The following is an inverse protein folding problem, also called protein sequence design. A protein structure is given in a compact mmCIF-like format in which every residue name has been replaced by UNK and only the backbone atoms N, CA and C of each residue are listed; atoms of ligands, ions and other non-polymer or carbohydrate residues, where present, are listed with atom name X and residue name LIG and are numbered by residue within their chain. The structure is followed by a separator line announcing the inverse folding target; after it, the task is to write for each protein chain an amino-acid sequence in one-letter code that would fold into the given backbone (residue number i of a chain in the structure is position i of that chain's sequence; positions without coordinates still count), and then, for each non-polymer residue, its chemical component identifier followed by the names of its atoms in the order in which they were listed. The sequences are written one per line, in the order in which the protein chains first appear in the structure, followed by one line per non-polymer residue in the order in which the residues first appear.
data_IF_768834502960
#
_entry.id   IF_768834502960
#
_cell.length_a   1.000
_cell.length_b   1.000
_cell.length_c   1.000
_cell.angle_alpha   90.00
_cell.angle_beta   90.00
_cell.angle_gamma   90.00
#
_symmetry.space_group_name_H-M   'P 1'
#
loop_
_entity.id
_entity.type
_entity.pdbx_description
1 polymer ?
#
# COMPACT_ATOMS: atom_id res chain seq x y z
N UNK A 1 -11.83 6.03 -46.72
CA UNK A 1 -11.19 4.78 -45.41
C UNK A 1 -12.62 4.16 -45.39
N UNK A 2 -11.93 2.70 -44.63
CA UNK A 2 -12.71 1.47 -44.50
C UNK A 2 -12.81 1.38 -43.38
N UNK A 3 -11.46 1.20 -42.41
CA UNK A 3 -10.95 1.14 -41.53
C UNK A 3 -10.92 2.08 -40.57
N UNK A 4 -11.31 1.89 -39.15
CA UNK A 4 -10.52 2.55 -38.00
C UNK A 4 -9.70 1.78 -37.26
N UNK A 5 -7.94 1.69 -36.84
CA UNK A 5 -7.85 0.79 -35.94
C UNK A 5 -6.95 2.12 -35.23
N UNK A 6 -6.83 0.87 -33.66
CA UNK A 6 -6.26 1.59 -32.95
C UNK A 6 -5.77 0.69 -32.13
N UNK A 7 -3.97 1.21 -31.92
CA UNK A 7 -2.74 0.40 -31.25
C UNK A 7 -2.72 1.37 -29.90
N UNK A 8 -1.64 0.28 -29.52
CA UNK A 8 -1.18 1.18 -28.24
C UNK A 8 0.87 1.06 -28.31
N UNK A 9 1.26 2.16 -27.91
CA UNK A 9 2.92 2.65 -28.38
C UNK A 9 3.10 2.94 -26.67
N UNK A 10 4.85 1.71 -26.89
CA UNK A 10 5.00 2.17 -25.61
C UNK A 10 7.20 2.75 -26.43
N UNK A 11 7.34 2.68 -25.16
CA UNK A 11 8.69 3.02 -25.70
C UNK A 11 9.96 1.29 -25.23
N UNK A 12 8.56 0.69 -24.24
CA UNK A 12 9.57 -0.51 -24.15
C UNK A 12 9.97 -1.27 -25.43
N UNK A 13 10.53 -2.34 -25.36
CA UNK A 13 11.25 -3.21 -26.29
C UNK A 13 10.06 -4.13 -26.60
N UNK A 14 9.54 -4.40 -27.97
CA UNK A 14 8.12 -5.17 -28.03
C UNK A 14 8.51 -6.47 -27.82
N UNK A 15 9.56 -7.22 -27.48
CA UNK A 15 9.40 -8.40 -27.68
C UNK A 15 8.71 -9.00 -25.92
N UNK A 16 8.80 -7.46 -25.03
CA UNK A 16 8.67 -7.36 -23.23
C UNK A 16 6.91 -7.58 -23.15
N UNK A 17 6.68 -6.88 -24.11
CA UNK A 17 4.80 -6.99 -23.93
C UNK A 17 4.18 -7.44 -25.13
N UNK A 18 2.87 -7.97 -24.88
CA UNK A 18 1.83 -8.03 -25.59
C UNK A 18 0.56 -7.10 -25.87
N UNK A 19 0.45 -6.12 -26.68
CA UNK A 19 -1.07 -5.32 -26.33
C UNK A 19 -1.50 -5.65 -27.42
N UNK A 20 -3.43 -5.40 -27.26
CA UNK A 20 -4.13 -6.22 -28.34
C UNK A 20 -4.15 -4.68 -29.52
N UNK A 21 -4.27 -5.05 -30.88
CA UNK A 21 -4.69 -4.16 -31.98
C UNK A 21 -5.90 -4.67 -32.40
N UNK A 22 -6.91 -3.23 -32.19
CA UNK A 22 -8.21 -3.28 -32.68
C UNK A 22 -8.65 -2.61 -33.86
N UNK A 23 -8.92 -2.95 -34.61
CA UNK A 23 -9.76 -2.40 -35.94
C UNK A 23 -11.40 -2.70 -35.69
N UNK A 24 -11.72 -1.47 -36.56
CA UNK A 24 -13.63 -1.55 -36.89
C UNK A 24 -13.65 -1.04 -38.05
N UNK A 25 -14.41 -1.60 -38.89
CA UNK A 25 -14.85 -1.57 -40.24
C UNK A 25 -16.31 -0.08 -39.96
N UNK A 26 -15.95 1.05 -40.96
CA UNK A 26 -17.35 2.32 -40.63
C UNK A 26 -18.61 0.99 -40.52
N UNK A 27 -19.08 0.00 -41.25
CA UNK A 27 -19.75 -0.32 -40.91
C UNK A 27 -20.52 -1.07 -39.47
N UNK A 28 -19.26 -1.60 -38.59
CA UNK A 28 -19.52 -1.89 -37.57
C UNK A 28 -19.67 -0.70 -36.55
N UNK A 29 -19.21 0.56 -36.56
CA UNK A 29 -19.38 1.86 -36.36
C UNK A 29 -20.93 2.95 -36.54
N UNK A 30 -21.79 2.28 -35.81
CA UNK A 30 -22.80 3.46 -36.29
C UNK A 30 -22.96 4.42 -35.40
N UNK A 31 -22.57 4.38 -33.93
CA UNK A 31 -22.38 5.75 -33.02
C UNK A 31 -21.56 5.09 -31.94
N UNK A 32 -21.34 4.43 -31.83
CA UNK A 32 -20.12 3.31 -30.65
C UNK A 32 -20.05 1.66 -31.17
N UNK A 33 -18.62 1.74 -30.64
CA UNK A 33 -18.36 0.36 -30.89
C UNK A 33 -17.26 -0.04 -29.89
N UNK A 34 -17.27 -1.04 -29.29
CA UNK A 34 -16.20 -1.87 -28.36
C UNK A 34 -15.53 -3.22 -28.73
N UNK A 35 -14.37 -3.38 -28.29
CA UNK A 35 -13.67 -4.79 -28.63
C UNK A 35 -12.52 -4.67 -27.29
N UNK A 36 -12.84 -6.23 -26.93
CA UNK A 36 -11.69 -6.67 -25.41
C UNK A 36 -10.51 -7.47 -25.84
N UNK A 37 -9.99 -7.49 -25.41
CA UNK A 37 -8.51 -8.05 -25.74
C UNK A 37 -7.27 -7.97 -24.15
N UNK A 38 -6.57 -8.71 -24.07
CA UNK A 38 -5.41 -9.25 -23.08
C UNK A 38 -4.00 -7.95 -23.65
N UNK A 39 -3.74 -7.61 -21.74
CA UNK A 39 -2.46 -7.08 -22.40
C UNK A 39 -1.83 -7.88 -21.28
N UNK A 40 -0.20 -8.50 -22.07
CA UNK A 40 0.80 -9.19 -21.30
C UNK A 40 1.96 -8.42 -21.25
N UNK A 41 2.34 -8.44 -20.03
CA UNK A 41 3.91 -8.13 -19.72
C UNK A 41 4.84 -9.50 -19.68
N UNK A 42 5.83 -10.20 -19.98
CA UNK A 42 6.78 -10.89 -19.77
C UNK A 42 7.82 -11.06 -19.25
N UNK A 43 7.59 -10.04 -17.99
CA UNK A 43 8.70 -9.49 -17.06
C UNK A 43 7.96 -8.56 -16.17
N UNK A 44 8.49 -8.66 -14.93
CA UNK A 44 7.99 -7.46 -13.87
C UNK A 44 9.00 -6.32 -13.57
N UNK A 45 8.29 -5.59 -13.13
CA UNK A 45 8.49 -4.34 -12.28
C UNK A 45 8.76 -4.35 -10.77
N UNK A 46 9.54 -3.56 -10.61
CA UNK A 46 10.00 -3.10 -9.03
C UNK A 46 8.29 -2.39 -8.57
N UNK A 47 7.85 -2.05 -7.27
CA UNK A 47 6.92 -1.57 -6.77
C UNK A 47 7.81 -0.03 -7.22
N UNK A 48 8.96 0.03 -7.39
CA UNK A 48 9.87 1.55 -7.04
C UNK A 48 9.67 2.05 -8.44
N UNK A 49 10.11 1.24 -9.45
CA UNK A 49 9.59 1.40 -11.34
C UNK A 49 8.94 2.68 -11.65
N UNK A 50 8.99 3.37 -12.77
CA UNK A 50 8.05 3.98 -13.10
C UNK A 50 6.71 3.27 -13.83
N UNK A 51 5.77 3.57 -13.92
CA UNK A 51 4.57 2.63 -14.35
C UNK A 51 4.94 2.32 -16.08
N UNK A 52 4.82 1.54 -16.63
CA UNK A 52 4.69 1.63 -18.14
C UNK A 52 3.97 2.04 -18.77
N UNK A 53 4.36 3.47 -19.69
CA UNK A 53 3.10 4.36 -20.43
C UNK A 53 2.90 3.53 -21.79
N UNK A 54 1.60 3.28 -22.03
CA UNK A 54 1.04 2.74 -23.21
C UNK A 54 0.32 3.77 -24.21
N UNK A 55 1.31 4.56 -24.88
CA UNK A 55 0.16 6.12 -25.91
C UNK A 55 -0.69 5.15 -26.94
N UNK A 56 -1.88 5.63 -26.32
CA UNK A 56 -3.15 4.93 -27.43
C UNK A 56 -2.59 5.85 -28.79
N UNK A 57 -2.75 5.36 -29.73
CA UNK A 57 -2.66 6.22 -31.11
C UNK A 57 -4.06 5.02 -32.28
N UNK A 58 -5.02 6.14 -32.63
CA UNK A 58 -5.62 6.12 -33.55
C UNK A 58 -5.41 6.48 -35.22
N UNK A 59 -5.80 5.50 -36.05
CA UNK A 59 -5.74 5.56 -37.75
C UNK A 59 -6.72 5.19 -38.34
N UNK A 60 -7.22 6.08 -39.01
CA UNK A 60 -7.99 5.78 -40.23
C UNK A 60 -7.23 4.89 -41.49
N UNK A 61 -7.85 3.90 -42.10
CA UNK A 61 -7.20 3.09 -43.07
C UNK A 61 -7.64 3.06 -44.43
N UNK A 62 -7.41 3.29 -45.43
CA UNK A 62 -7.67 2.69 -46.74
C UNK A 62 -7.94 1.12 -47.10
N UNK A 63 -8.85 0.63 -47.79
CA UNK A 63 -8.87 -0.78 -48.19
C UNK A 63 -7.44 -1.73 -48.39
N UNK A 64 -6.80 -1.10 -49.09
CA UNK A 64 -5.21 -1.63 -49.33
C UNK A 64 -4.13 -0.70 -48.45
N UNK A 65 -4.67 -0.61 -47.31
CA UNK A 65 -3.72 0.07 -46.46
C UNK A 65 -2.84 1.25 -47.19
N UNK A 66 -2.93 1.65 -48.42
CA UNK A 66 -1.86 2.54 -49.09
C UNK A 66 -1.99 4.18 -48.84
N UNK A 67 -2.89 4.66 -47.74
CA UNK A 67 -3.04 5.74 -47.27
C UNK A 67 -3.53 5.49 -45.74
N UNK A 68 -2.77 6.16 -44.89
CA UNK A 68 -3.15 6.00 -43.05
C UNK A 68 -2.99 7.34 -43.09
N UNK A 69 -4.53 7.88 -42.20
CA UNK A 69 -4.41 8.88 -41.75
C UNK A 69 -4.41 9.25 -40.13
N UNK A 70 -3.39 9.72 -39.55
CA UNK A 70 -3.81 10.03 -38.25
C UNK A 70 -5.18 10.23 -37.74
N UNK A 71 -6.23 9.68 -36.48
CA UNK A 71 -7.26 9.86 -35.90
C UNK A 71 -6.87 10.83 -34.76
N UNK A 72 -7.66 11.85 -34.17
CA UNK A 72 -7.67 12.32 -33.15
C UNK A 72 -8.17 11.33 -31.83
N UNK A 73 -7.53 10.66 -30.90
CA UNK A 73 -7.89 10.34 -29.58
C UNK A 73 -8.54 11.11 -28.78
N UNK A 74 -9.43 11.03 -28.60
CA UNK A 74 -10.24 11.91 -27.49
C UNK A 74 -10.29 11.29 -26.40
N UNK A 75 -10.39 11.59 -24.67
CA UNK A 75 -10.37 11.03 -23.48
C UNK A 75 -9.05 10.46 -23.10
N UNK A 76 -9.01 9.30 -22.67
CA UNK A 76 -7.86 8.36 -22.18
C UNK A 76 -6.97 7.78 -23.33
N UNK A 77 -5.83 8.93 -23.28
CA UNK A 77 -4.80 8.49 -24.48
C UNK A 77 -3.80 7.82 -24.12
N UNK A 78 -4.14 8.13 -23.04
CA UNK A 78 -2.71 6.34 -22.07
C UNK A 78 -2.95 5.87 -21.01
N UNK A 79 -2.30 4.30 -21.20
CA UNK A 79 -3.08 4.01 -20.29
C UNK A 79 -1.71 3.45 -19.59
N UNK A 80 -1.52 3.78 -18.38
CA UNK A 80 -0.12 3.12 -17.25
C UNK A 80 -0.60 1.75 -16.75
N UNK A 81 0.20 0.92 -16.84
CA UNK A 81 0.36 -0.01 -16.34
C UNK A 81 1.64 -0.59 -15.66
N UNK A 82 1.44 -1.36 -14.36
CA UNK A 82 2.58 -1.68 -13.77
C UNK A 82 2.20 -3.44 -13.65
N UNK A 83 3.46 -4.22 -14.13
CA UNK A 83 3.54 -5.46 -14.66
C UNK A 83 4.27 -6.34 -13.36
N UNK A 84 3.43 -7.07 -11.91
CA UNK A 84 4.08 -7.25 -11.11
C UNK A 84 4.23 -8.56 -10.48
N UNK A 85 5.23 -9.21 -10.20
CA UNK A 85 5.73 -10.46 -9.63
C UNK A 85 5.95 -10.98 -8.28
N UNK A 86 4.40 -11.50 -7.90
CA UNK A 86 4.16 -11.66 -6.49
C UNK A 86 6.13 -12.35 -6.11
N UNK A 87 6.44 -12.84 -6.63
CA UNK A 87 8.00 -13.75 -6.05
C UNK A 87 8.94 -12.77 -6.57
N UNK A 88 9.09 -11.69 -7.01
CA UNK A 88 9.43 -10.91 -7.28
C UNK A 88 10.09 -9.57 -6.49
N UNK A 89 9.12 -9.04 -5.23
CA UNK A 89 8.40 -7.82 -4.55
C UNK A 89 10.14 -8.04 -3.70
N UNK A 90 10.13 -6.77 -3.54
CA UNK A 90 10.71 -6.30 -2.12
C UNK A 90 9.81 -6.36 -1.14
N UNK A 91 8.15 -6.46 -0.99
CA UNK A 91 7.17 -6.05 -0.13
C UNK A 91 7.30 -7.78 0.00
N UNK A 92 7.96 -8.76 -0.02
CA UNK A 92 7.93 -9.91 0.66
C UNK A 92 7.85 -9.80 2.46
N UNK A 93 6.86 -9.81 2.85
CA UNK A 93 7.03 -10.00 4.08
C UNK A 93 7.54 -11.75 4.53
N UNK A 94 6.78 -12.26 3.56
CA UNK A 94 7.33 -13.70 3.79
C UNK A 94 5.76 -14.34 4.49
N UNK A 95 4.81 -13.38 4.48
CA UNK A 95 3.42 -13.89 5.00
C UNK A 95 2.20 -13.76 3.76
N UNK A 96 1.89 -14.60 2.82
CA UNK A 96 1.22 -14.40 1.41
C UNK A 96 0.21 -13.75 1.76
N UNK A 97 -0.98 -13.25 2.70
CA UNK A 97 -2.29 -12.57 3.33
C UNK A 97 -1.28 -11.38 3.23
N UNK A 98 -0.46 -11.20 4.11
CA UNK A 98 -0.09 -9.64 3.97
C UNK A 98 0.48 -9.46 3.18
N UNK A 99 1.38 -10.12 2.16
CA UNK A 99 1.51 -9.49 1.12
C UNK A 99 0.63 -9.76 0.15
N UNK A 100 -0.55 -9.68 0.27
CA UNK A 100 -1.73 -9.51 -0.68
C UNK A 100 -1.83 -8.13 -0.21
N UNK A 101 -1.78 -7.76 1.22
CA UNK A 101 -2.76 -6.31 1.11
C UNK A 101 -1.66 -5.41 1.39
N UNK A 102 -0.34 -5.22 1.51
CA UNK A 102 0.12 -4.07 1.85
C UNK A 102 0.61 -3.64 0.29
N UNK A 103 0.78 -4.57 -0.80
CA UNK A 103 0.85 -3.52 -2.05
C UNK A 103 -0.63 -2.57 -1.97
N UNK A 104 -1.94 -3.21 -1.55
CA UNK A 104 -3.01 -2.07 -1.85
C UNK A 104 -2.61 -1.14 -0.88
N UNK A 105 -2.32 -1.26 0.05
CA UNK A 105 -2.08 0.13 0.92
C UNK A 105 -1.09 1.22 0.63
N UNK A 106 -0.36 0.54 -0.10
CA UNK A 106 1.19 1.17 -1.10
C UNK A 106 0.13 2.09 -2.27
N UNK A 107 -0.52 1.23 -2.79
CA UNK A 107 -1.44 1.77 -3.93
C UNK A 107 -2.47 2.90 -3.64
N UNK A 108 -2.98 2.70 -2.50
CA UNK A 108 -3.72 3.51 -1.61
C UNK A 108 -2.88 4.99 -1.23
N UNK A 109 -1.78 4.87 -0.80
CA UNK A 109 -0.98 6.16 -0.48
C UNK A 109 -0.28 6.49 -1.58
N UNK A 110 -0.27 6.11 -2.54
CA UNK A 110 0.54 6.69 -3.93
C UNK A 110 -0.43 7.56 -4.42
N UNK A 111 -1.85 7.31 -4.79
CA UNK A 111 -2.87 7.92 -5.39
C UNK A 111 -3.28 9.27 -4.17
N UNK A 112 -3.14 9.20 -2.84
CA UNK A 112 -3.68 9.93 -2.12
C UNK A 112 -2.60 10.85 -1.81
N UNK A 113 -1.46 10.77 -2.32
CA UNK A 113 -0.02 11.42 -1.96
C UNK A 113 0.76 11.50 -2.81
N UNK A 114 0.42 12.40 -4.01
CA UNK A 114 0.62 12.62 -4.91
C UNK A 114 2.48 12.83 -5.06
N UNK A 115 2.09 14.01 -4.01
CA UNK A 115 3.58 14.88 -4.11
C UNK A 115 4.88 14.13 -3.10
N UNK A 116 4.16 13.06 -2.30
CA UNK A 116 5.03 12.31 -1.50
C UNK A 116 6.25 11.76 -2.06
N UNK A 117 7.26 11.78 -1.31
CA UNK A 117 8.75 11.95 -2.29
C UNK A 117 9.07 10.96 -2.59
N UNK A 118 9.61 10.29 -3.21
CA UNK A 118 9.97 9.10 -3.24
C UNK A 118 11.05 8.13 -2.62
N UNK A 119 12.47 9.35 -1.79
CA UNK A 119 12.42 8.21 -0.51
C UNK A 119 11.52 8.02 0.58
N UNK A 120 10.93 8.75 0.86
CA UNK A 120 9.76 8.90 1.95
C UNK A 120 8.99 8.06 1.85
N UNK A 121 8.13 7.45 0.42
CA UNK A 121 7.07 6.76 -0.02
C UNK A 121 8.02 5.20 0.47
N UNK A 122 9.67 5.05 -0.28
CA UNK A 122 10.64 3.92 0.01
C UNK A 122 10.67 3.04 1.70
N UNK A 123 10.87 4.34 2.20
CA UNK A 123 10.87 4.48 3.32
C UNK A 123 9.86 3.68 4.41
N UNK A 124 8.57 4.57 4.21
CA UNK A 124 7.17 4.08 4.54
C UNK A 124 6.68 2.44 4.12
N UNK A 125 7.33 2.28 2.74
CA UNK A 125 6.94 0.36 2.25
C UNK A 125 7.68 -0.39 3.29
N UNK A 126 9.48 0.73 3.02
CA UNK A 126 10.19 -0.83 4.15
C UNK A 126 9.42 -1.20 5.76
N UNK A 127 9.06 -0.18 6.28
CA UNK A 127 8.62 0.30 7.47
C UNK A 127 7.40 -0.70 7.63
N UNK A 128 6.35 -0.68 6.73
CA UNK A 128 5.32 -1.14 7.01
C UNK A 128 5.55 -2.83 6.34
N UNK A 129 6.47 -3.18 5.42
CA UNK A 129 6.92 -4.54 5.37
C UNK A 129 7.04 -5.43 6.33
N UNK A 130 8.16 -4.98 7.43
CA UNK A 130 8.67 -5.39 8.28
C UNK A 130 7.88 -5.39 9.53
N UNK A 131 7.29 -4.12 9.45
CA UNK A 131 5.99 -3.82 10.57
C UNK A 131 5.00 -5.49 10.26
N UNK A 132 4.75 -5.45 9.69
CA UNK A 132 3.73 -6.69 8.74
C UNK A 132 4.38 -7.85 9.25
N UNK A 133 5.39 -8.35 8.34
CA UNK A 133 5.81 -9.15 9.10
C UNK A 133 6.44 -9.70 10.47
N UNK A 134 6.69 -8.64 11.31
CA UNK A 134 6.77 -8.49 12.86
C UNK A 134 5.10 -8.98 12.94
N UNK A 135 4.09 -8.38 12.74
CA UNK A 135 2.80 -9.51 12.96
C UNK A 135 2.73 -10.27 13.18
N UNK A 136 2.99 -10.83 11.37
CA UNK A 136 2.90 -12.75 11.55
C UNK A 136 3.60 -13.47 12.59
N UNK A 137 4.90 -12.92 12.97
CA UNK A 137 5.67 -13.53 13.68
C UNK A 137 5.73 -13.56 14.91
N UNK A 138 4.68 -12.67 15.16
CA UNK A 138 3.61 -12.32 17.12
C UNK A 138 3.03 -13.25 17.11
N UNK A 139 2.02 -13.35 15.91
CA UNK A 139 0.91 -14.18 15.78
C UNK A 139 1.33 -16.06 15.73
N UNK A 140 2.93 -15.91 15.52
CA UNK A 140 2.93 -17.09 15.15
C UNK A 140 3.98 -18.07 16.78
N UNK A 141 4.46 -16.70 16.72
CA UNK A 141 5.08 -17.50 17.84
C UNK A 141 4.78 -17.16 19.27
N UNK A 142 3.35 -16.53 19.52
CA UNK A 142 3.19 -16.12 20.61
C UNK A 142 3.77 -15.59 21.56
N UNK A 143 4.89 -14.68 21.33
CA UNK A 143 5.65 -14.11 22.23
C UNK A 143 5.35 -13.31 23.50
N UNK A 144 4.29 -13.19 23.14
CA UNK A 144 3.61 -12.19 24.56
C UNK A 144 2.18 -13.10 25.47
N UNK A 145 2.07 -14.15 24.94
CA UNK A 145 1.16 -14.89 25.40
C UNK A 145 1.43 -14.98 27.02
N UNK A 146 0.44 -14.80 27.72
CA UNK A 146 0.21 -14.47 29.24
C UNK A 146 1.12 -14.03 30.04
N UNK A 147 2.22 -12.56 29.28
CA UNK A 147 2.42 -11.83 29.77
C UNK A 147 1.42 -10.39 30.22
N UNK A 148 1.90 -9.92 31.38
CA UNK A 148 2.00 -8.34 31.67
C UNK A 148 2.29 -7.39 31.10
N UNK A 149 1.85 -7.04 29.74
CA UNK A 149 2.97 -6.29 29.11
C UNK A 149 2.78 -4.69 29.13
N UNK A 150 4.34 -4.32 29.23
CA UNK A 150 4.37 -2.83 29.27
C UNK A 150 5.09 -2.16 27.91
N UNK A 151 4.40 -1.40 27.69
CA UNK A 151 4.43 -0.54 26.37
C UNK A 151 5.76 -0.29 25.93
N UNK A 152 6.72 0.49 26.72
CA UNK A 152 8.39 0.85 26.38
C UNK A 152 8.96 -0.09 27.01
N UNK A 153 8.92 -0.94 28.08
CA UNK A 153 9.58 -2.18 28.33
C UNK A 153 9.84 -3.55 27.58
N UNK A 154 8.54 -3.73 27.12
CA UNK A 154 8.36 -4.87 26.51
C UNK A 154 8.03 -4.72 25.08
N UNK A 155 7.09 -3.84 24.43
CA UNK A 155 6.79 -3.73 23.86
C UNK A 155 7.73 -3.49 22.77
N UNK A 156 8.04 -2.37 22.90
CA UNK A 156 9.30 -1.05 22.34
C UNK A 156 10.10 -1.63 22.16
N UNK A 157 10.72 -2.26 22.87
CA UNK A 157 12.41 -3.03 22.89
C UNK A 157 12.38 -3.79 22.52
N UNK A 158 11.29 -4.50 21.86
CA UNK A 158 11.18 -6.15 21.51
C UNK A 158 11.19 -5.52 19.85
N UNK A 159 10.28 -4.53 19.66
CA UNK A 159 9.97 -4.16 17.95
C UNK A 159 10.96 -3.35 17.55
N UNK A 160 12.13 -2.51 18.53
CA UNK A 160 13.09 -1.78 17.94
C UNK A 160 13.64 -2.74 17.36
N UNK A 161 14.64 -3.87 19.00
CA UNK A 161 15.11 -4.66 18.34
C UNK A 161 15.03 -5.74 16.81
N UNK A 162 13.51 -5.89 16.37
CA UNK A 162 13.50 -6.31 15.03
C UNK A 162 13.33 -5.49 14.17
N UNK A 163 13.15 -4.20 14.58
CA UNK A 163 13.87 -3.37 13.30
C UNK A 163 14.78 -3.29 13.41
N UNK A 164 15.42 -3.11 14.15
CA UNK A 164 17.14 -2.81 13.79
C UNK A 164 18.18 -3.74 13.39
N UNK A 165 17.21 -4.99 13.54
CA UNK A 165 18.16 -6.38 12.55
C UNK A 165 17.29 -6.34 11.37
N UNK A 166 16.75 -5.23 10.58
CA UNK A 166 15.97 -5.29 9.07
C UNK A 166 16.32 -4.14 8.84
N UNK A 167 16.47 -2.99 9.44
CA UNK A 167 16.67 -1.53 8.59
C UNK A 167 17.54 -0.96 9.31
N UNK A 168 18.63 -1.59 10.19
CA UNK A 168 19.52 -1.41 10.54
C UNK A 168 19.94 0.04 11.51
N UNK A 169 20.53 0.73 11.65
CA UNK A 169 20.95 1.86 12.77
C UNK A 169 19.94 3.25 12.48
N UNK A 170 19.24 3.16 11.42
CA UNK A 170 18.62 4.50 10.75
C UNK A 170 17.14 3.99 11.46
N UNK A 171 17.10 3.41 12.84
CA UNK A 171 16.43 2.92 13.51
C UNK A 171 16.52 3.54 14.91
N UNK A 172 15.42 4.78 15.42
CA UNK A 172 15.50 5.51 16.81
C UNK A 172 14.54 5.75 17.58
N UNK A 173 14.82 5.30 18.69
CA UNK A 173 14.07 5.96 19.53
C UNK A 173 13.94 7.40 19.71
N UNK A 174 12.93 8.41 19.91
CA UNK A 174 12.52 9.97 19.70
C UNK A 174 12.07 9.92 21.22
N UNK A 175 12.85 10.92 22.01
CA UNK A 175 12.72 11.43 23.36
C UNK A 175 11.61 12.69 23.09
N UNK A 176 11.72 13.51 21.96
CA UNK A 176 10.56 14.57 22.49
C UNK A 176 10.69 15.07 20.99
N UNK A 177 9.57 15.07 20.41
CA UNK A 177 9.38 16.27 19.26
C UNK A 177 7.92 17.10 20.15
N UNK A 178 8.19 18.71 19.54
CA UNK A 178 7.38 19.90 20.03
C UNK A 178 5.50 19.36 20.57
N UNK A 179 5.57 19.10 21.61
CA UNK A 179 4.21 18.91 22.39
C UNK A 179 3.88 17.15 22.53
N UNK A 180 4.64 16.50 22.36
CA UNK A 180 4.16 15.05 22.65
C UNK A 180 5.84 13.90 22.28
N UNK A 181 5.56 12.72 23.13
CA UNK A 181 6.82 11.95 22.95
C UNK A 181 6.51 11.02 22.12
N UNK A 182 7.35 10.80 21.17
CA UNK A 182 7.00 9.79 19.79
C UNK A 182 8.22 8.27 20.15
N UNK A 183 7.51 7.13 19.73
CA UNK A 183 8.04 5.82 20.16
C UNK A 183 9.13 5.82 19.84
N UNK A 184 9.13 5.62 17.92
CA UNK A 184 10.14 5.11 17.71
C UNK A 184 10.06 5.54 15.97
N UNK A 185 11.45 6.10 15.55
CA UNK A 185 11.00 6.83 13.80
C UNK A 185 12.07 5.83 13.37
N UNK A 186 12.32 5.97 11.51
CA UNK A 186 12.47 4.91 10.95
C UNK A 186 13.13 6.13 9.87
N UNK A 187 14.19 6.87 9.14
CA UNK A 187 14.73 7.72 9.00
C UNK A 187 13.28 9.17 9.14
N UNK A 188 12.09 9.05 8.12
CA UNK A 188 11.32 10.67 8.09
C UNK A 188 10.46 9.48 8.60
N UNK A 189 10.03 8.36 8.62
CA UNK A 189 8.58 7.83 9.14
C UNK A 189 8.73 7.78 10.37
N UNK A 190 7.33 8.07 11.17
CA UNK A 190 6.92 8.28 12.66
C UNK A 190 6.32 6.92 13.02
N UNK A 191 6.37 5.99 13.70
CA UNK A 191 6.27 4.53 14.31
C UNK A 191 5.66 4.97 15.27
N UNK A 192 4.17 5.38 15.93
CA UNK A 192 3.65 5.31 16.96
C UNK A 192 3.43 4.03 18.10
N UNK A 193 3.98 3.69 18.72
CA UNK A 193 3.25 2.34 19.69
C UNK A 193 2.30 2.51 20.84
N UNK A 194 1.36 1.60 20.99
CA UNK A 194 0.10 1.11 21.73
C UNK A 194 0.13 0.23 22.27
N UNK A 195 0.26 -0.53 23.73
CA UNK A 195 -0.29 -1.69 23.76
C UNK A 195 -1.97 -1.27 24.49
N UNK A 196 -2.77 -2.04 23.88
CA UNK A 196 -4.63 -2.62 24.88
C UNK A 196 -4.58 -3.43 24.83
N UNK A 197 -5.35 -3.24 26.20
CA UNK A 197 -5.76 -4.43 27.60
C UNK A 197 -7.14 -4.78 27.28
N UNK A 198 -8.07 -3.62 26.94
CA UNK A 198 -9.60 -3.52 27.72
C UNK A 198 -10.28 -3.46 26.18
N UNK A 199 -9.94 -2.69 24.93
CA UNK A 199 -10.51 -2.68 23.53
C UNK A 199 -10.48 -3.49 22.56
N UNK A 200 -11.39 -4.53 22.44
CA UNK A 200 -11.47 -5.77 21.34
C UNK A 200 -11.75 -5.31 20.38
N UNK A 201 -12.49 -4.64 20.10
CA UNK A 201 -13.15 -3.95 18.82
C UNK A 201 -12.04 -3.22 17.96
N UNK A 202 -11.92 -3.67 16.93
CA UNK A 202 -10.86 -3.44 15.74
C UNK A 202 -11.03 -1.77 15.43
N UNK A 203 -12.40 -1.32 15.31
CA UNK A 203 -12.62 -0.20 14.64
C UNK A 203 -12.41 0.65 15.53
N UNK A 204 -12.85 0.70 17.00
CA UNK A 204 -12.79 1.04 17.94
C UNK A 204 -11.23 1.61 18.41
N UNK A 205 -10.74 0.38 18.10
CA UNK A 205 -9.10 0.63 18.31
C UNK A 205 -8.46 1.23 17.37
N UNK A 206 -9.13 1.40 16.24
CA UNK A 206 -8.41 2.53 14.95
C UNK A 206 -8.72 3.65 15.27
N UNK A 207 -9.89 3.87 15.88
CA UNK A 207 -10.37 5.47 16.05
C UNK A 207 -9.71 5.91 17.31
N UNK A 208 -9.64 4.90 18.17
CA UNK A 208 -9.10 5.33 19.08
C UNK A 208 -7.52 5.97 18.80
N UNK A 209 -6.82 5.51 18.19
CA UNK A 209 -5.31 5.39 18.49
C UNK A 209 -4.65 6.46 17.16
N UNK A 210 -5.70 6.49 15.84
CA UNK A 210 -5.22 6.75 14.38
C UNK A 210 -5.24 8.67 14.57
N UNK A 211 -5.43 9.40 15.95
CA UNK A 211 -5.64 10.54 16.11
C UNK A 211 -4.19 11.16 16.40
N UNK A 212 -3.50 10.36 17.03
CA UNK A 212 -1.70 10.92 17.49
C UNK A 212 -0.82 11.11 16.63
N UNK A 213 -0.50 9.85 15.85
CA UNK A 213 -0.05 10.28 14.29
C UNK A 213 -0.52 10.90 13.94
N UNK A 214 -1.41 11.51 13.21
CA UNK A 214 -1.74 12.59 12.31
C UNK A 214 -1.26 13.86 12.78
N UNK A 215 -0.90 13.99 14.18
CA UNK A 215 -0.33 15.25 15.03
C UNK A 215 0.97 15.65 14.11
N UNK A 216 1.86 14.57 13.99
CA UNK A 216 2.88 14.86 13.68
C UNK A 216 3.30 14.41 12.18
N UNK A 217 2.48 13.83 11.48
CA UNK A 217 2.12 13.96 10.08
C UNK A 217 1.73 15.43 9.56
N UNK A 218 1.41 16.25 10.46
CA UNK A 218 1.27 17.65 10.15
C UNK A 218 2.50 18.68 10.19
N UNK A 219 3.81 17.98 10.73
CA UNK A 219 4.93 19.08 11.23
C UNK A 219 6.45 17.74 10.49
N UNK A 220 5.67 16.45 9.64
CA UNK A 220 6.79 15.85 8.66
C UNK A 220 6.74 15.33 7.73
N UNK A 221 6.18 14.02 7.11
CA UNK A 221 5.86 13.51 6.15
C UNK A 221 4.36 13.01 6.46
N UNK A 222 3.28 13.46 5.39
CA UNK A 222 2.50 13.03 5.34
C UNK A 222 1.95 11.70 5.42
N UNK A 223 2.87 10.83 5.77
CA UNK A 223 2.14 9.76 6.36
C UNK A 223 3.47 8.80 7.45
N UNK A 224 2.45 8.20 7.91
CA UNK A 224 2.78 7.60 9.83
C UNK A 224 2.40 5.89 9.97
N UNK A 225 2.80 5.45 10.77
CA UNK A 225 2.70 3.99 11.33
C UNK A 225 2.24 4.26 12.33
N UNK A 226 1.02 3.74 13.26
CA UNK A 226 0.50 3.05 15.01
C UNK A 226 0.81 1.63 15.08
N UNK A 227 1.38 1.09 15.57
CA UNK A 227 1.70 -0.04 15.60
C UNK A 227 0.90 -0.29 17.11
N UNK A 228 -0.33 -1.19 17.18
CA UNK A 228 -1.13 -1.54 18.43
C UNK A 228 -0.89 -2.95 18.82
N UNK A 229 -0.22 -3.43 19.84
CA UNK A 229 -0.40 -4.95 20.34
C UNK A 229 -1.36 -4.72 21.26
N UNK A 230 -2.43 -5.91 20.59
CA UNK A 230 -3.83 -6.22 21.49
C UNK A 230 -3.55 -7.61 22.29
N UNK A 231 -3.25 -6.52 23.40
CA UNK A 231 -3.18 -7.92 24.81
C UNK A 231 -4.79 -8.23 25.18
N UNK A 232 -5.83 -7.60 25.14
CA UNK A 232 -7.15 -8.16 25.06
C UNK A 232 -6.81 -10.10 25.11
N UNK A 233 -7.84 -10.19 26.35
CA UNK A 233 -8.40 -11.90 26.07
C UNK A 233 -9.14 -11.96 24.72
N UNK A 234 -8.31 -13.08 23.81
CA UNK A 234 -8.72 -13.92 23.16
C UNK A 234 -9.64 -14.94 22.91
N UNK A 235 -10.93 -14.74 23.13
CA UNK A 235 -12.01 -15.56 23.39
C UNK A 235 -12.51 -16.24 22.27
N UNK A 236 -12.15 -15.61 20.99
CA UNK A 236 -12.53 -16.55 19.69
C UNK A 236 -11.11 -16.72 18.82
N UNK A 237 -11.02 -17.42 17.78
CA UNK A 237 -9.57 -17.51 17.23
C UNK A 237 -9.13 -16.12 16.44
N UNK A 238 -8.05 -16.08 16.50
CA UNK A 238 -7.31 -14.79 15.99
C UNK A 238 -7.93 -14.86 14.63
N UNK A 239 -7.73 -13.45 14.09
CA UNK A 239 -8.34 -13.21 12.27
C UNK A 239 -7.13 -13.59 12.02
N UNK A 240 -6.91 -13.53 10.90
CA UNK A 240 -5.75 -13.37 9.81
C UNK A 240 -5.48 -11.75 9.73
N UNK A 241 -4.11 -11.94 9.99
CA UNK A 241 -3.29 -10.81 9.99
C UNK A 241 -2.97 -9.76 9.17
N UNK A 242 -3.68 -10.19 8.03
CA UNK A 242 -3.57 -9.11 6.70
C UNK A 242 -5.38 -8.16 7.19
N UNK A 243 -6.04 -8.77 7.76
CA UNK A 243 -7.32 -8.17 8.47
C UNK A 243 -6.90 -6.42 9.57
N UNK A 244 -5.54 -6.96 10.34
CA UNK A 244 -5.44 -6.23 11.03
C UNK A 244 -4.56 -5.22 10.74
N UNK A 245 -3.94 -4.57 9.28
CA UNK A 245 -3.15 -3.87 8.31
C UNK A 245 -4.31 -2.99 7.71
N UNK A 246 -4.42 -2.15 7.89
CA UNK A 246 -4.94 -0.87 6.95
C UNK A 246 -4.44 0.42 6.76
N UNK A 247 -4.89 1.27 6.01
CA UNK A 247 -4.61 2.78 6.20
C UNK A 247 -5.79 3.60 6.38
N UNK A 248 -5.76 4.38 7.28
CA UNK A 248 -6.40 5.59 8.12
C UNK A 248 -6.16 6.93 7.17
N UNK A 249 -7.16 7.48 7.02
CA UNK A 249 -7.74 8.92 6.78
C UNK A 249 -7.71 9.71 8.74
N UNK A 250 -6.93 10.26 9.36
CA UNK A 250 -7.38 10.94 10.11
C UNK A 250 -8.07 12.13 10.09
N UNK A 251 -8.82 12.44 10.89
CA UNK A 251 -9.97 13.74 11.09
C UNK A 251 -9.05 14.84 11.09
N UNK A 252 -8.79 15.77 9.92
CA UNK A 252 -7.90 17.32 10.57
C UNK A 252 -8.91 18.22 10.81
N UNK A 253 -8.58 18.94 11.92
CA UNK A 253 -9.31 20.79 12.26
C UNK A 253 -9.46 21.20 10.97
N UNK A 254 -10.46 21.72 11.37
CA UNK A 254 -10.78 22.58 9.97
C UNK A 254 -11.21 22.10 8.51
N UNK A 255 -11.11 20.61 8.95
CA UNK A 255 -11.68 19.53 7.66
C UNK A 255 -12.71 18.49 8.03
N UNK A 256 -13.86 18.95 8.66
CA UNK A 256 -14.67 17.87 8.68
C UNK A 256 -15.67 17.49 7.38
N UNK A 257 -15.44 18.11 6.50
CA UNK A 257 -16.52 17.93 5.67
C UNK A 257 -15.84 18.61 3.75
N UNK A 258 -14.65 18.72 3.94
CA UNK A 258 -13.91 18.74 2.70
C UNK A 258 -12.16 17.84 2.84
N UNK A 259 -11.85 17.50 1.99
CA UNK A 259 -10.41 16.44 1.48
C UNK A 259 -9.39 17.54 1.71
N UNK A 260 -8.74 17.62 2.39
CA UNK A 260 -7.24 18.57 2.66
C UNK A 260 -6.43 18.89 1.09
N UNK A 261 -6.00 19.47 1.16
CA UNK A 261 -5.24 19.98 -0.15
C UNK A 261 -3.71 18.73 0.10
N UNK A 262 -3.74 18.97 1.12
CA UNK A 262 -2.43 17.92 1.90
C UNK A 262 -2.88 17.16 2.99
N UNK A 263 -3.54 16.06 2.80
CA UNK A 263 -3.89 14.82 3.43
C UNK A 263 -2.96 14.26 4.22
N UNK A 264 -3.39 13.86 5.77
CA UNK A 264 -2.45 13.04 6.00
C UNK A 264 -2.85 11.56 5.96
N UNK A 265 -1.98 10.14 6.32
CA UNK A 265 -2.27 9.23 6.35
C UNK A 265 -1.66 8.20 6.76
N UNK A 266 -2.63 7.39 8.08
CA UNK A 266 -1.75 6.63 9.17
C UNK A 266 -1.88 5.08 8.64
N UNK A 267 -0.97 4.13 8.73
CA UNK A 267 -1.20 2.51 8.79
C UNK A 267 -1.18 2.50 10.09
N UNK A 268 -2.11 1.58 9.84
CA UNK A 268 -2.65 0.80 11.69
C UNK A 268 -2.22 -0.25 11.72
N UNK A 269 -1.07 -0.93 12.31
CA UNK A 269 -0.79 -2.44 12.25
C UNK A 269 -1.38 -2.90 13.70
N UNK A 270 -2.06 -3.65 13.91
CA UNK A 270 -2.60 -4.11 15.07
C UNK A 270 -1.85 -5.78 14.77
N UNK A 271 -1.27 -5.72 16.50
CA UNK A 271 -0.85 -7.00 16.75
C UNK A 271 -1.36 -8.25 17.56
N UNK A 272 -1.82 -9.02 17.18
CA UNK A 272 -2.72 -9.70 18.06
C UNK A 272 -1.33 -10.40 19.03
N UNK A 273 -1.77 -10.33 20.42
CA UNK A 273 -0.94 -10.36 21.30
C UNK A 273 -1.72 -11.40 21.81
N UNK A 274 -0.99 -11.76 23.29
CA UNK A 274 -2.10 -12.54 24.19
C UNK A 274 -2.80 -13.86 23.64
N UNK A 275 -2.15 -14.90 22.81
CA UNK A 275 -3.07 -15.28 21.84
C UNK A 275 -2.92 -16.75 22.84
N UNK A 276 -4.73 -17.68 22.77
CA UNK A 276 -4.40 -19.12 23.57
C UNK A 276 -3.98 -20.11 22.50
N UNK A 277 -3.61 -21.26 22.98
CA UNK A 277 -3.93 -22.43 22.49
C UNK A 277 -4.70 -22.61 21.13
N UNK A 278 -4.10 -23.06 20.76
CA UNK A 278 -5.54 -23.40 19.12
C UNK A 278 -6.42 -24.42 20.20
N UNK A 279 -5.89 -25.18 21.06
CA UNK A 279 -6.97 -25.94 21.57
C UNK A 279 -8.20 -25.47 22.34
N UNK A 280 -7.85 -24.19 23.28
CA UNK A 280 -8.30 -23.69 24.08
C UNK A 280 -9.41 -23.15 23.24
N UNK A 281 -9.82 -22.95 21.94
CA UNK A 281 -11.22 -22.84 21.57
C UNK A 281 -11.98 -23.31 20.76
N UNK A 282 -11.90 -24.72 21.33
CA UNK A 282 -12.35 -25.75 21.31
C UNK A 282 -13.49 -26.35 22.49
#
# INVERSE_FOLDING_TARGET
MEWVEVDFLSTLDPQLYVVPKYRWTRAEVESSSAKKGGLLFKFAQSLQSEPIALATRARFLAANDARMLSATVIGHANLQVRALDQSSYPVLTRYPMIDIQIPKILEEVRNSLPDLRPSDYDDFMNCLVILGRYAGMVQQTGVFKGKDVDERRDFQQHLLQHLRMQLGPDVHEEETLAGGRLDLRFRNVIIELKVEHSVKDRSKLRTKYVRQPAQYSASGIPVSVVCILDMTEKLQPPSNVANNITLEAPALHGYDSAIPVYPSKVAVVIIDGNLRSPSSYS
#
